data_IF_584174347430
#
_entry.id   IF_584174347430
#
_cell.length_a   1.000
_cell.length_b   1.000
_cell.length_c   1.000
_cell.angle_alpha   90.00
_cell.angle_beta   90.00
_cell.angle_gamma   90.00
#
_symmetry.space_group_name_H-M   'P 1'
#
loop_
_entity.id
_entity.type
_entity.pdbx_description
1 polymer ?
#
# COMPACT_ATOMS: atom_id res chain seq x y z
N UNK A 1 12.31 -5.64 14.54
CA UNK A 1 11.32 -5.39 15.36
C UNK A 1 9.83 -6.47 15.06
N UNK A 2 9.64 -7.18 15.88
CA UNK A 2 8.06 -7.91 16.05
C UNK A 2 7.02 -6.91 16.18
N UNK A 3 5.59 -7.87 15.70
CA UNK A 3 4.85 -7.35 16.01
C UNK A 3 3.94 -7.60 17.53
N UNK A 4 3.70 -6.55 18.17
CA UNK A 4 3.12 -6.53 19.71
C UNK A 4 1.97 -7.74 20.10
N UNK A 5 1.91 -8.54 20.83
CA UNK A 5 1.20 -9.71 21.17
C UNK A 5 -0.39 -9.64 20.81
N UNK A 6 -0.83 -8.62 21.46
CA UNK A 6 -2.07 -7.69 20.87
C UNK A 6 -2.20 -7.24 19.85
N UNK A 7 -1.58 -6.93 18.48
CA UNK A 7 -1.67 -6.12 17.57
C UNK A 7 -2.47 -7.54 16.44
N UNK A 8 -3.72 -7.20 15.52
CA UNK A 8 -4.53 -7.56 15.14
C UNK A 8 -3.14 -8.21 13.78
N UNK A 9 -2.42 -7.57 13.27
CA UNK A 9 -1.66 -7.88 12.00
C UNK A 9 -1.02 -9.70 12.47
N UNK A 10 -0.64 -9.72 13.84
CA UNK A 10 -0.22 -11.69 14.00
C UNK A 10 -1.14 -12.37 13.13
N UNK A 11 -2.60 -12.17 13.10
CA UNK A 11 -3.64 -12.90 12.78
C UNK A 11 -3.66 -13.15 10.79
N UNK A 12 -3.04 -11.49 10.34
CA UNK A 12 -3.30 -11.66 9.13
C UNK A 12 -2.26 -12.10 8.09
N UNK A 13 -2.57 -12.78 6.98
CA UNK A 13 -1.83 -13.59 6.73
C UNK A 13 0.01 -13.24 6.29
N UNK A 14 -0.33 -12.00 5.73
CA UNK A 14 0.28 -11.27 5.01
C UNK A 14 1.68 -10.79 5.64
N UNK A 15 1.10 -10.71 6.88
CA UNK A 15 2.30 -10.69 8.35
C UNK A 15 3.00 -11.45 8.87
N UNK A 16 2.65 -12.86 8.35
CA UNK A 16 2.71 -14.24 8.67
C UNK A 16 4.51 -14.36 8.20
N UNK A 17 5.63 -14.51 8.98
CA UNK A 17 6.98 -15.11 8.49
C UNK A 17 7.27 -15.86 6.93
N UNK A 18 8.30 -15.01 6.92
CA UNK A 18 8.59 -15.13 5.15
C UNK A 18 7.51 -14.39 4.69
N UNK A 19 6.05 -14.37 4.52
CA UNK A 19 5.38 -13.46 3.57
C UNK A 19 5.66 -11.95 4.24
N UNK A 20 5.85 -11.37 5.58
CA UNK A 20 6.28 -10.30 5.81
C UNK A 20 7.38 -9.52 4.90
N UNK A 21 8.50 -10.61 4.66
CA UNK A 21 9.81 -10.11 4.25
C UNK A 21 9.56 -10.17 2.15
N UNK A 22 9.15 -10.69 2.29
CA UNK A 22 8.24 -10.64 0.72
C UNK A 22 7.78 -9.67 0.25
N UNK A 23 6.65 -9.05 1.27
CA UNK A 23 5.96 -8.23 0.94
C UNK A 23 6.69 -7.01 0.96
N UNK A 24 7.55 -7.16 2.35
CA UNK A 24 8.26 -5.60 2.72
C UNK A 24 9.30 -5.48 1.54
N UNK A 25 9.84 -6.59 0.76
CA UNK A 25 10.60 -6.38 -0.59
C UNK A 25 9.60 -4.92 -1.93
N UNK A 26 8.26 -5.66 -1.79
CA UNK A 26 7.70 -4.85 -3.05
C UNK A 26 7.58 -3.68 -2.32
N UNK A 27 7.08 -3.34 -0.50
CA UNK A 27 6.70 -1.71 -0.48
C UNK A 27 8.78 -1.51 -0.54
N UNK A 28 10.07 -1.74 -0.01
CA UNK A 28 11.28 -1.53 -0.74
C UNK A 28 11.16 -0.73 -1.94
N UNK A 29 10.98 -1.61 -3.26
CA UNK A 29 10.94 -1.17 -4.73
C UNK A 29 9.98 0.35 -4.71
N UNK A 30 8.78 0.33 -4.02
CA UNK A 30 8.09 1.48 -4.13
C UNK A 30 8.81 2.28 -3.28
N UNK A 31 9.45 2.21 -2.18
CA UNK A 31 10.04 2.91 -1.95
C UNK A 31 10.98 4.04 -2.51
N UNK A 32 11.86 3.20 -3.52
CA UNK A 32 12.96 3.51 -4.16
C UNK A 32 12.45 4.48 -5.45
N UNK A 33 11.57 4.44 -5.99
CA UNK A 33 10.38 5.15 -6.96
C UNK A 33 9.92 6.31 -6.34
N UNK A 34 9.31 6.21 -5.16
CA UNK A 34 9.25 7.70 -3.98
C UNK A 34 10.15 8.38 -4.55
N UNK A 35 11.24 7.77 -4.15
CA UNK A 35 12.58 8.70 -3.76
C UNK A 35 13.16 9.52 -4.74
N UNK A 36 13.16 8.78 -5.51
CA UNK A 36 13.57 9.77 -7.33
C UNK A 36 12.53 10.70 -7.54
N UNK A 37 11.42 10.30 -7.08
CA UNK A 37 10.44 11.77 -6.85
C UNK A 37 9.74 12.82 -5.97
N UNK A 38 11.22 12.61 -4.94
CA UNK A 38 10.60 13.17 -3.98
C UNK A 38 9.58 13.35 -2.28
N UNK A 39 8.74 12.25 -2.86
CA UNK A 39 7.70 11.89 -2.38
C UNK A 39 7.88 10.60 -1.21
N UNK A 40 6.80 10.31 -0.57
CA UNK A 40 6.82 9.35 0.23
C UNK A 40 5.96 8.20 -0.56
N UNK A 41 6.26 7.14 -0.34
CA UNK A 41 5.61 5.75 -0.69
C UNK A 41 4.52 5.79 -0.49
N UNK A 42 4.05 6.30 0.82
CA UNK A 42 1.85 6.58 0.76
C UNK A 42 1.51 7.77 -0.18
N UNK A 43 2.54 8.78 -0.62
CA UNK A 43 1.65 9.26 -1.61
C UNK A 43 2.03 9.12 -2.98
N UNK A 44 3.04 7.93 -3.34
CA UNK A 44 3.20 7.40 -4.75
C UNK A 44 1.90 6.31 -4.29
N UNK A 45 1.60 5.51 -3.87
CA UNK A 45 0.21 4.67 -3.71
C UNK A 45 -1.15 5.14 -3.57
N UNK A 46 -1.40 6.54 -2.90
CA UNK A 46 -2.35 7.09 -3.48
C UNK A 46 -2.73 8.02 -4.64
N UNK A 47 -1.75 8.17 -5.15
CA UNK A 47 -1.55 8.95 -6.45
C UNK A 47 -1.86 7.53 -7.51
N UNK A 48 -1.11 6.43 -7.32
CA UNK A 48 -1.32 5.46 -8.27
C UNK A 48 -3.18 4.74 -8.18
N UNK A 49 -3.41 5.11 -6.97
CA UNK A 49 -4.67 4.53 -6.79
C UNK A 49 -5.64 5.06 -7.58
N UNK A 50 -5.74 7.10 -7.45
CA UNK A 50 -6.29 8.20 -7.46
C UNK A 50 -6.82 8.07 -9.55
N UNK A 51 -5.44 7.13 -9.75
CA UNK A 51 -5.30 7.08 -11.43
C UNK A 51 -5.75 5.81 -12.19
N UNK A 52 -6.63 4.79 -11.10
CA UNK A 52 -7.69 3.91 -11.45
C UNK A 52 -9.07 4.06 -12.39
N UNK A 53 -8.97 5.23 -12.04
CA UNK A 53 -10.24 5.57 -12.81
C UNK A 53 -10.65 7.07 -12.20
N UNK A 54 -11.62 7.82 -13.29
CA UNK A 54 -12.14 8.97 -12.99
C UNK A 54 -12.99 9.29 -11.93
N UNK A 55 -13.67 8.20 -11.43
CA UNK A 55 -14.70 7.62 -10.49
C UNK A 55 -14.41 7.09 -8.72
N UNK A 56 -12.89 7.26 -9.09
CA UNK A 56 -11.97 6.73 -8.06
C UNK A 56 -11.39 7.59 -7.15
N UNK A 57 -11.64 7.84 -5.31
CA UNK A 57 -11.49 8.62 -4.85
C UNK A 57 -10.88 7.88 -3.57
N UNK A 58 -9.51 8.11 -3.09
CA UNK A 58 -9.01 7.38 -2.08
C UNK A 58 -9.28 7.87 -0.77
N UNK A 59 -9.91 7.48 0.26
CA UNK A 59 -10.25 7.71 1.64
C UNK A 59 -9.15 7.36 2.82
N UNK A 60 -7.95 8.03 2.72
CA UNK A 60 -6.88 7.80 3.48
C UNK A 60 -7.40 8.55 4.52
N UNK A 61 -7.33 7.22 6.26
CA UNK A 61 -7.56 7.72 7.55
C UNK A 61 -6.03 8.15 8.00
N UNK A 62 -6.50 8.84 8.85
CA UNK A 62 -5.40 9.47 9.82
C UNK A 62 -5.63 10.14 11.26
N UNK A 63 -4.87 9.95 12.42
CA UNK A 63 -5.41 10.83 13.32
C UNK A 63 -4.67 11.76 13.61
N UNK A 64 -3.43 11.96 12.78
CA UNK A 64 -2.93 13.35 12.98
C UNK A 64 -2.28 14.11 11.73
N UNK A 65 -2.73 16.05 11.65
CA UNK A 65 -2.59 16.36 10.75
C UNK A 65 -1.40 16.51 9.86
N UNK A 66 -0.24 16.20 10.30
CA UNK A 66 1.16 16.01 9.27
C UNK A 66 0.83 15.03 8.08
N UNK A 67 0.03 13.88 8.76
CA UNK A 67 -0.16 13.12 7.68
C UNK A 67 -1.39 13.18 7.02
N UNK A 68 -2.26 13.86 7.37
CA UNK A 68 -3.51 14.67 6.44
C UNK A 68 -2.99 15.66 5.36
N UNK A 69 -1.85 16.17 5.72
CA UNK A 69 -0.93 17.56 4.73
C UNK A 69 -0.29 16.26 3.66
N UNK A 70 0.51 15.72 4.33
CA UNK A 70 0.76 14.39 3.49
C UNK A 70 0.09 14.06 2.48
N UNK A 71 -1.10 13.30 2.89
CA UNK A 71 -1.92 12.56 1.97
C UNK A 71 -2.63 13.59 1.34
N UNK A 72 -3.18 14.71 1.31
CA UNK A 72 -3.27 15.41 0.14
C UNK A 72 -2.82 16.06 -0.71
N UNK A 73 -1.22 16.19 -0.10
CA UNK A 73 -0.11 16.40 -1.23
C UNK A 73 -0.04 15.25 -2.44
N UNK A 74 -0.48 14.15 -1.95
CA UNK A 74 -1.02 13.18 -3.15
C UNK A 74 -1.41 13.09 -4.16
N UNK A 75 -2.51 14.11 -4.52
CA UNK A 75 -3.85 14.20 -4.84
C UNK A 75 -2.65 15.12 -6.39
N UNK A 76 -1.84 16.19 -5.75
CA UNK A 76 -1.05 16.91 -6.99
C UNK A 76 -0.43 16.05 -7.65
N UNK A 77 -0.20 14.78 -7.54
CA UNK A 77 0.84 13.94 -7.89
C UNK A 77 -0.11 13.21 -9.03
N UNK A 78 0.69 13.98 -10.46
CA UNK A 78 0.11 13.48 -12.06
C UNK A 78 1.31 12.20 -12.11
N UNK A 79 0.70 11.21 -12.15
CA UNK A 79 1.76 9.56 -12.44
C UNK A 79 1.93 9.35 -13.98
N UNK A 80 3.18 9.67 -15.05
CA UNK A 80 2.84 9.25 -16.18
C UNK A 80 2.95 7.58 -17.02
N UNK A 81 2.46 7.82 -17.54
CA UNK A 81 2.62 5.78 -18.35
C UNK A 81 3.53 5.47 -17.52
N UNK A 82 4.66 5.60 -17.81
CA UNK A 82 5.99 4.98 -17.75
C UNK A 82 5.89 4.78 -16.13
N UNK A 83 5.35 5.85 -15.22
CA UNK A 83 6.05 5.66 -13.60
C UNK A 83 4.85 4.77 -13.13
N UNK A 84 3.32 4.80 -13.78
CA UNK A 84 2.65 3.69 -13.75
C UNK A 84 2.92 1.96 -14.25
N UNK A 85 3.64 1.89 -15.27
CA UNK A 85 4.08 0.99 -15.70
C UNK A 85 5.46 0.61 -14.53
N UNK A 86 6.10 1.49 -14.44
CA UNK A 86 7.17 1.00 -13.20
C UNK A 86 6.32 0.91 -12.20
N UNK A 87 5.57 1.50 -11.34
CA UNK A 87 4.64 1.18 -9.57
C UNK A 87 4.38 -0.56 -10.39
N UNK A 88 3.44 -0.79 -11.07
CA UNK A 88 3.08 -1.99 -11.51
C UNK A 88 3.85 -2.94 -11.26
N UNK A 89 5.19 -3.05 -11.89
CA UNK A 89 6.09 -3.84 -11.96
C UNK A 89 6.72 -3.91 -10.85
N UNK A 90 6.75 -2.85 -9.81
CA UNK A 90 7.25 -2.86 -8.94
C UNK A 90 7.08 -3.81 -7.32
N UNK A 91 5.18 -3.91 -7.95
CA UNK A 91 4.22 -4.51 -6.42
C UNK A 91 3.27 -4.63 -7.46
N UNK A 92 3.41 -6.02 -8.62
CA UNK A 92 2.87 -6.64 -9.04
C UNK A 92 1.90 -7.60 -7.99
N UNK A 93 -0.02 -7.65 -8.59
CA UNK A 93 -0.86 -8.39 -7.83
C UNK A 93 -0.26 -9.41 -7.41
N UNK A 94 0.33 -10.74 -7.87
CA UNK A 94 0.23 -11.74 -7.78
C UNK A 94 1.47 -11.93 -6.99
N UNK A 95 2.46 -10.71 -6.90
CA UNK A 95 3.66 -10.98 -6.26
C UNK A 95 3.51 -10.70 -4.37
N UNK A 96 2.25 -10.51 -4.20
CA UNK A 96 1.67 -9.91 -2.66
C UNK A 96 1.64 -11.24 -2.08
N UNK A 97 2.08 -11.70 -1.06
CA UNK A 97 2.51 -13.00 -0.45
C UNK A 97 1.30 -12.99 0.94
N UNK A 98 0.33 -13.92 0.45
CA UNK A 98 -0.91 -13.97 1.78
C UNK A 98 -1.99 -13.27 1.51
N UNK A 99 -3.25 -14.13 2.18
CA UNK A 99 -4.16 -13.43 1.92
C UNK A 99 -4.42 -12.18 2.71
N UNK A 100 -5.28 -10.97 2.25
CA UNK A 100 -5.31 -10.16 3.16
C UNK A 100 -6.20 -10.28 4.34
N UNK A 101 -7.20 -10.76 4.58
CA UNK A 101 -8.04 -11.43 5.60
C UNK A 101 -7.64 -13.30 6.09
N UNK A 102 -7.84 -13.57 6.80
CA UNK A 102 -7.73 -15.17 6.91
C UNK A 102 -9.08 -15.44 6.69
N UNK A 103 -9.17 -16.93 6.79
CA UNK A 103 -10.59 -17.61 6.39
C UNK A 103 -11.86 -16.98 7.30
N UNK A 104 -11.46 -16.98 8.79
CA UNK A 104 -12.43 -16.49 9.56
C UNK A 104 -13.02 -15.06 9.61
N UNK A 105 -12.10 -13.93 9.13
CA UNK A 105 -12.51 -12.69 8.17
C UNK A 105 -12.75 -12.97 7.14
N UNK A 106 -12.19 -13.39 5.79
CA UNK A 106 -12.61 -13.37 4.62
C UNK A 106 -14.31 -13.58 4.71
N UNK A 107 -14.87 -15.15 5.06
CA UNK A 107 -16.42 -15.34 5.57
C UNK A 107 -17.28 -14.07 6.15
N UNK A 108 -16.56 -13.22 6.76
CA UNK A 108 -17.23 -11.51 6.90
C UNK A 108 -17.57 -10.64 6.14
N UNK A 109 -16.69 -10.43 5.14
CA UNK A 109 -16.52 -9.60 4.14
C UNK A 109 -17.71 -9.48 2.98
N UNK A 110 -18.88 -10.99 2.82
CA UNK A 110 -19.52 -11.35 1.61
C UNK A 110 -18.80 -11.56 0.29
N UNK A 111 -17.79 -12.40 0.74
CA UNK A 111 -16.97 -12.68 -0.58
C UNK A 111 -16.73 -13.85 -0.03
#
# INVERSE_FOLDING_TARGET
>A
DSIAADDMRRDLPRFADGNFDRNLALVRALESLAEVRGVTAGQLALAWVQHRGADVVPIPGTKRRRYLEENVAAVGLELSAEELAAIEAAAPADAVAGGRYNAAMQALTGR
#
